data_IF_240107634408
#
_entry.id   IF_240107634408
#
_cell.length_a   1.000
_cell.length_b   1.000
_cell.length_c   1.000
_cell.angle_alpha   90.00
_cell.angle_beta   90.00
_cell.angle_gamma   90.00
#
_symmetry.space_group_name_H-M   'P 1'
#
loop_
_entity.id
_entity.type
_entity.pdbx_description
1 polymer ?
#
# COMPACT_ATOMS: atom_id res chain seq x y z
N UNK A 1 4.84 -0.07 13.95
CA UNK A 1 4.74 0.30 12.69
C UNK A 1 3.49 -0.94 12.14
N UNK A 2 2.61 -0.55 11.45
CA UNK A 2 1.28 -1.38 11.23
C UNK A 2 1.41 -1.70 10.06
N UNK A 3 2.46 -1.93 9.29
CA UNK A 3 2.20 -2.45 7.88
C UNK A 3 3.99 -2.81 7.74
N UNK A 4 4.77 -4.21 6.69
CA UNK A 4 6.10 -3.96 6.39
C UNK A 4 6.54 -3.47 6.02
N UNK A 5 7.55 -3.55 6.02
CA UNK A 5 8.17 -2.53 4.62
C UNK A 5 8.23 -3.27 2.89
N UNK A 6 8.27 -4.50 3.11
CA UNK A 6 7.67 -5.36 1.74
C UNK A 6 6.18 -4.91 1.15
N UNK A 7 4.96 -4.74 2.62
CA UNK A 7 4.05 -4.61 1.66
C UNK A 7 3.83 -2.90 1.52
N UNK A 8 4.65 -1.84 1.89
CA UNK A 8 5.05 -0.69 1.61
C UNK A 8 5.45 -0.47 0.53
N UNK A 9 6.71 -1.54 0.02
CA UNK A 9 6.95 -1.46 -1.63
C UNK A 9 5.82 -2.00 -2.63
N UNK A 10 5.40 -2.90 -1.61
CA UNK A 10 4.03 -3.72 -2.95
C UNK A 10 3.18 -2.32 -3.29
N UNK A 11 3.03 -1.86 -2.06
CA UNK A 11 1.31 -0.91 -2.18
C UNK A 11 2.43 0.82 -2.84
N UNK A 12 3.54 1.02 -3.00
CA UNK A 12 4.31 1.81 -3.49
C UNK A 12 4.07 1.70 -5.17
N UNK A 13 4.57 0.50 -5.99
CA UNK A 13 4.47 -0.03 -7.21
C UNK A 13 3.44 -0.12 -7.17
N UNK A 14 2.30 -0.63 -7.29
CA UNK A 14 1.21 -0.82 -7.50
C UNK A 14 0.33 0.21 -7.73
N UNK A 15 0.44 1.01 -6.46
CA UNK A 15 -0.56 2.04 -6.33
C UNK A 15 -0.23 3.42 -6.81
N UNK A 16 1.09 3.76 -6.19
CA UNK A 16 1.92 5.11 -6.80
C UNK A 16 2.36 5.26 -7.91
N UNK A 17 3.25 4.06 -8.69
CA UNK A 17 3.89 4.20 -9.82
C UNK A 17 2.53 3.50 -10.40
N UNK A 18 1.69 2.69 -10.15
CA UNK A 18 0.86 2.33 -11.24
C UNK A 18 1.49 1.06 -11.77
N UNK A 19 1.91 0.33 -11.14
CA UNK A 19 2.27 -1.18 -12.01
C UNK A 19 0.90 -1.99 -12.41
N UNK A 20 1.27 -3.17 -13.41
CA UNK A 20 -0.03 -3.73 -13.49
C UNK A 20 0.64 -5.21 -12.42
N UNK A 21 -0.30 -5.50 -11.81
CA UNK A 21 -0.20 -6.46 -10.66
C UNK A 21 0.59 -7.81 -11.25
N UNK A 22 0.66 -8.20 -12.56
CA UNK A 22 1.40 -8.77 -12.52
C UNK A 22 3.21 -8.97 -12.90
N UNK A 23 3.57 -7.47 -13.08
CA UNK A 23 4.24 -6.98 -13.26
C UNK A 23 5.30 -6.77 -11.43
N UNK A 24 4.08 -6.43 -10.41
CA UNK A 24 4.67 -6.24 -9.17
C UNK A 24 5.02 -7.84 -8.53
N UNK A 25 4.11 -8.63 -8.88
CA UNK A 25 4.15 -10.11 -8.69
C UNK A 25 5.43 -10.63 -9.01
N UNK A 26 5.91 -10.38 -10.96
CA UNK A 26 7.22 -10.88 -10.90
C UNK A 26 8.49 -10.11 -10.17
N UNK A 27 8.81 -8.93 -9.70
CA UNK A 27 9.21 -8.25 -10.04
C UNK A 27 9.65 -8.25 -8.03
N UNK A 28 9.01 -8.25 -7.42
CA UNK A 28 8.80 -8.75 -5.96
C UNK A 28 9.10 -9.85 -4.94
N UNK A 29 8.25 -10.51 -6.27
CA UNK A 29 8.60 -12.05 -5.79
C UNK A 29 7.66 -12.67 -4.89
N UNK A 30 5.82 -11.95 -5.11
CA UNK A 30 4.78 -11.84 -4.37
C UNK A 30 3.92 -12.58 -4.98
N UNK A 31 3.11 -13.02 -4.25
CA UNK A 31 1.47 -13.67 -4.99
C UNK A 31 0.64 -12.24 -5.23
N UNK A 32 -0.69 -12.99 -6.15
CA UNK A 32 -1.46 -11.76 -6.20
C UNK A 32 -1.82 -11.44 -5.11
N UNK A 33 -2.49 -12.48 -4.17
CA UNK A 33 -3.25 -11.91 -2.80
C UNK A 33 -2.11 -11.13 -1.96
N UNK A 34 -1.06 -11.02 -1.81
CA UNK A 34 -0.28 -10.20 -1.51
C UNK A 34 -0.21 -8.77 -1.91
N UNK A 35 -0.09 -8.58 -2.88
CA UNK A 35 -0.62 -6.97 -3.72
C UNK A 35 -1.83 -6.59 -3.45
N UNK A 36 -2.63 -7.20 -3.55
CA UNK A 36 -3.91 -6.73 -2.82
C UNK A 36 -4.43 -6.60 -1.69
N UNK A 37 -3.75 -7.35 -0.13
CA UNK A 37 -3.95 -7.49 1.06
C UNK A 37 -2.80 -6.21 0.89
N UNK A 38 -1.74 -6.01 0.49
CA UNK A 38 -0.53 -4.49 0.47
C UNK A 38 -1.79 -3.20 0.48
N UNK A 39 -1.88 -3.46 -0.82
CA UNK A 39 -3.24 -1.76 -1.27
C UNK A 39 -3.82 -1.49 -0.16
N UNK A 40 -4.67 -2.86 0.71
CA UNK A 40 -5.65 -2.30 1.69
C UNK A 40 -4.98 -1.94 2.52
N UNK A 41 -4.00 -2.84 3.17
CA UNK A 41 -3.76 -2.14 4.68
C UNK A 41 -2.77 -0.96 4.22
N UNK A 42 -1.94 -0.87 3.58
CA UNK A 42 -1.15 0.78 3.77
C UNK A 42 -2.25 1.97 3.39
N UNK A 43 -3.35 1.39 2.36
CA UNK A 43 -3.80 2.70 2.57
C UNK A 43 -4.94 2.80 3.48
N UNK A 44 -4.85 1.82 4.32
CA UNK A 44 -5.98 2.15 5.39
C UNK A 44 -5.29 3.07 6.39
N UNK A 45 -3.84 2.77 6.82
CA UNK A 45 -3.36 3.61 7.41
C UNK A 45 -2.93 5.00 6.85
N UNK A 46 -2.91 5.38 4.96
CA UNK A 46 -2.73 6.53 5.05
C UNK A 46 -4.44 7.29 5.63
N UNK A 47 -5.34 6.63 4.79
CA UNK A 47 -6.58 7.13 4.85
C UNK A 47 -6.85 7.42 6.51
N UNK A 48 -6.38 6.73 7.78
CA UNK A 48 -6.27 7.15 9.09
C UNK A 48 -5.45 8.40 9.74
N UNK A 49 -4.06 8.11 8.77
CA UNK A 49 -3.29 9.61 9.04
C UNK A 49 -3.91 10.58 8.35
N UNK A 50 -4.82 11.08 7.29
CA UNK A 50 -5.90 12.26 6.62
C UNK A 50 -6.57 12.72 7.63
N UNK A 51 -7.30 11.43 8.02
CA UNK A 51 -8.27 11.95 8.94
C UNK A 51 -7.86 12.82 10.21
N UNK A 52 -6.87 12.49 10.90
CA UNK A 52 -6.14 13.34 12.18
C UNK A 52 -5.66 14.46 11.68
N UNK A 53 -5.06 13.91 10.41
CA UNK A 53 -4.49 15.86 10.04
C UNK A 53 -5.62 16.73 9.74
N UNK A 54 -6.80 15.91 9.18
CA UNK A 54 -7.94 16.68 8.99
C UNK A 54 -8.74 17.19 10.45
N UNK A 55 -8.56 16.55 11.13
CA UNK A 55 -9.08 17.00 12.89
C UNK A 55 -8.33 17.78 13.25
N UNK A 56 -6.77 17.93 13.26
CA UNK A 56 -5.87 18.96 14.02
C UNK A 56 -6.34 20.29 13.09
N UNK A 57 -6.68 20.24 11.86
CA UNK A 57 -6.57 22.03 11.25
C UNK A 57 -7.93 22.06 11.11
N UNK A 58 -8.60 21.26 11.47
CA UNK A 58 -10.12 22.18 11.80
C UNK A 58 -10.58 22.27 13.34
#
# INVERSE_FOLDING_TARGET
ERVSPLQFQIFHAYVIEEWEVTEVMRALEVSRAQVYLAKHRVGAVFREELEELREEIL
#
